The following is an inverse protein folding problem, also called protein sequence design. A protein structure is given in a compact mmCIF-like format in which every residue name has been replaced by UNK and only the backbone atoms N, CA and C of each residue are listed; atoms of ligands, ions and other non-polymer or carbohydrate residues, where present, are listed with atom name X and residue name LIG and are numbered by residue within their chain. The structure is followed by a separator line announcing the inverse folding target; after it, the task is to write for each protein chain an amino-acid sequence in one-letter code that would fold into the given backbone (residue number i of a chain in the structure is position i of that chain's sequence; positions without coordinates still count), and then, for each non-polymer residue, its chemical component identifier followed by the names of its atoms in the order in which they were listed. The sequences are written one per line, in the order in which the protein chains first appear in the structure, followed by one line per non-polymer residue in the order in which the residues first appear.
data_IF_831388223350
#
_entry.id   IF_831388223350
#
_cell.length_a   1.000
_cell.length_b   1.000
_cell.length_c   1.000
_cell.angle_alpha   90.00
_cell.angle_beta   90.00
_cell.angle_gamma   90.00
#
_symmetry.space_group_name_H-M   'P 1'
#
loop_
_entity.id
_entity.type
_entity.pdbx_description
1 polymer ?
#
# COMPACT_ATOMS: atom_id res chain seq x y z
N UNK A 1 -4.53 -6.59 -2.17
CA UNK A 1 -4.80 -4.72 -2.61
C UNK A 1 -5.58 -4.23 -0.88
N UNK A 2 -6.79 -3.88 -1.36
CA UNK A 2 -8.00 -3.64 -0.73
C UNK A 2 -8.24 -3.98 0.57
N UNK A 3 -8.25 -5.79 0.50
CA UNK A 3 -8.29 -6.41 1.48
C UNK A 3 -7.68 -6.19 2.70
N UNK A 4 -6.02 -6.49 2.22
CA UNK A 4 -4.75 -6.20 3.31
C UNK A 4 -5.24 -5.07 3.53
N UNK A 5 -5.39 -3.77 3.19
CA UNK A 5 -5.83 -2.20 3.54
C UNK A 5 -6.48 -2.05 4.75
N UNK A 6 -7.84 -2.91 4.43
CA UNK A 6 -8.95 -3.03 5.46
C UNK A 6 -8.36 -3.86 6.51
N UNK A 7 -7.79 -4.88 6.41
CA UNK A 7 -7.16 -5.86 7.49
C UNK A 7 -6.14 -5.19 8.56
N UNK A 8 -5.66 -4.17 8.12
CA UNK A 8 -4.58 -3.27 8.60
C UNK A 8 -5.12 -2.53 9.58
N UNK A 9 -6.36 -1.60 9.06
CA UNK A 9 -7.30 -0.63 9.15
C UNK A 9 -8.09 -0.92 10.32
N UNK A 10 -8.59 -2.12 10.59
CA UNK A 10 -9.29 -3.29 11.42
C UNK A 10 -8.33 -3.36 12.43
N UNK A 11 -7.43 -4.04 12.23
CA UNK A 11 -6.35 -3.81 13.63
C UNK A 11 -5.93 -3.07 14.25
N UNK A 12 -5.61 -1.78 13.49
CA UNK A 12 -5.26 -0.60 14.17
C UNK A 12 -6.89 0.04 15.20
N UNK A 13 -7.92 0.11 14.57
CA UNK A 13 -9.06 0.40 15.15
C UNK A 13 -9.79 -0.78 16.24
N UNK A 14 -9.44 -1.81 15.93
CA UNK A 14 -9.52 -2.66 17.73
C UNK A 14 -8.73 -2.97 18.51
N UNK A 15 -7.28 -2.56 18.44
CA UNK A 15 -6.49 -2.54 19.07
C UNK A 15 -6.73 -1.26 19.73
N UNK A 16 -7.28 -0.28 19.87
CA UNK A 16 -7.03 0.91 20.38
C UNK A 16 -8.46 0.39 21.55
N UNK A 17 -8.23 1.78 22.77
CA UNK A 17 -9.19 1.55 23.98
C UNK A 17 -10.30 2.07 23.70
N UNK A 18 -11.53 1.01 24.23
CA UNK A 18 -12.65 1.30 23.68
C UNK A 18 -13.06 2.42 24.73
N UNK A 19 -12.61 3.48 25.15
CA UNK A 19 -12.73 4.55 25.91
C UNK A 19 -13.25 5.67 25.14
N UNK A 20 -14.68 6.63 25.73
CA UNK A 20 -14.57 7.66 25.04
C UNK A 20 -13.55 8.65 25.02
N UNK A 21 -12.47 8.68 24.30
CA UNK A 21 -11.45 9.59 24.41
C UNK A 21 -11.78 11.02 23.62
N UNK A 22 -11.72 11.56 24.15
CA UNK A 22 -11.93 12.69 22.88
C UNK A 22 -10.46 12.58 21.66
N UNK A 23 -10.67 12.72 20.65
CA UNK A 23 -10.03 13.01 19.89
C UNK A 23 -8.80 14.02 19.69
N UNK A 24 -7.39 13.53 19.99
CA UNK A 24 -6.34 14.77 19.80
C UNK A 24 -6.23 15.29 18.33
N UNK A 25 -6.04 16.14 18.19
CA UNK A 25 -5.47 16.94 17.02
C UNK A 25 -4.51 15.86 16.10
N UNK A 26 -3.72 15.33 16.92
CA UNK A 26 -2.62 14.26 16.11
C UNK A 26 -3.57 12.87 15.36
N UNK A 27 -4.87 12.48 16.35
CA UNK A 27 -5.33 11.36 15.83
C UNK A 27 -6.17 11.80 14.81
N UNK A 28 -6.73 13.04 14.69
CA UNK A 28 -7.67 13.62 13.43
C UNK A 28 -6.66 13.56 12.44
N UNK A 29 -5.44 13.96 12.62
CA UNK A 29 -4.02 13.93 11.58
C UNK A 29 -4.06 12.67 10.56
N UNK A 30 -3.98 11.58 12.06
CA UNK A 30 -4.10 10.19 10.80
C UNK A 30 -4.84 9.69 10.18
N UNK A 31 -6.15 9.81 11.04
CA UNK A 31 -7.34 9.76 10.30
C UNK A 31 -7.46 10.50 8.68
N UNK A 32 -7.44 11.70 8.84
CA UNK A 32 -7.30 12.65 7.70
C UNK A 32 -6.41 11.61 6.53
N UNK A 33 -4.92 11.58 7.02
CA UNK A 33 -4.22 11.10 6.29
C UNK A 33 -5.23 9.43 5.86
N UNK A 34 -5.02 8.43 6.21
CA UNK A 34 -5.65 7.13 5.99
C UNK A 34 -6.80 7.53 4.92
N UNK A 35 -7.65 8.36 4.95
CA UNK A 35 -8.57 8.62 4.01
C UNK A 35 -7.92 9.38 2.51
N UNK A 36 -7.31 10.07 3.10
CA UNK A 36 -6.41 10.50 1.57
C UNK A 36 -5.44 9.48 1.03
N UNK A 37 -4.79 8.78 1.87
CA UNK A 37 -3.86 7.55 0.85
C UNK A 37 -5.16 6.47 0.14
N UNK A 38 -6.03 6.03 1.23
CA UNK A 38 -6.93 5.10 0.32
C UNK A 38 -7.45 5.60 -1.15
N UNK A 39 -7.70 7.44 -1.13
CA UNK A 39 -8.35 7.78 -2.43
C UNK A 39 -7.08 8.00 -3.64
N UNK A 40 -5.55 8.50 -3.05
CA UNK A 40 -4.82 8.48 -4.01
C UNK A 40 -3.97 7.84 -4.21
N UNK A 41 -3.78 6.70 -3.41
CA UNK A 41 -1.90 5.63 -3.52
C UNK A 41 -1.53 5.74 -4.95
N UNK A 42 -3.00 5.17 -5.86
CA UNK A 42 -1.93 4.95 -7.10
C UNK A 42 -1.76 6.18 -7.77
N UNK A 43 -2.60 7.33 -8.04
CA UNK A 43 -1.66 8.64 -8.15
C UNK A 43 -0.76 9.35 -7.48
N UNK A 44 -0.49 9.07 -5.81
CA UNK A 44 0.21 9.95 -5.59
C UNK A 44 1.12 9.28 -4.68
N UNK A 45 2.46 8.87 -4.74
CA UNK A 45 3.50 8.85 -4.16
C UNK A 45 4.13 9.33 -3.19
N UNK A 46 4.07 10.54 -3.34
CA UNK A 46 4.60 11.46 -2.42
C UNK A 46 4.64 11.97 -0.70
N UNK A 47 5.16 11.59 0.08
CA UNK A 47 4.79 12.55 1.38
C UNK A 47 4.70 13.85 1.46
N UNK A 48 4.48 14.44 0.71
CA UNK A 48 4.56 16.28 0.43
C UNK A 48 3.05 16.40 -0.04
N UNK A 49 2.74 15.54 -1.27
CA UNK A 49 1.10 15.23 -1.40
C UNK A 49 0.16 15.18 -0.02
N UNK A 50 0.46 14.93 0.80
CA UNK A 50 -0.03 14.45 1.95
C UNK A 50 -0.17 14.82 3.05
N UNK A 51 0.85 15.38 3.36
CA UNK A 51 1.29 16.71 4.05
C UNK A 51 0.35 18.06 3.87
N UNK A 52 0.60 18.62 2.26
CA UNK A 52 -0.25 19.76 1.62
C UNK A 52 -1.59 19.67 1.72
N UNK A 53 -2.00 18.74 1.73
CA UNK A 53 -3.54 17.96 1.44
C UNK A 53 -3.82 18.80 3.12
N UNK A 54 -3.45 18.98 3.88
CA UNK A 54 -3.72 18.99 5.63
C UNK A 54 -2.98 20.30 5.81
N UNK A 55 -2.32 21.44 4.68
CA UNK A 55 -1.67 22.46 5.34
C UNK A 55 -0.97 22.25 6.22
N UNK A 56 -0.44 21.30 6.14
CA UNK A 56 1.22 20.91 7.33
C UNK A 56 2.23 20.73 6.32
N UNK A 57 3.35 20.59 7.19
CA UNK A 57 4.85 20.92 6.58
C UNK A 57 4.83 19.43 6.96
N UNK A 58 5.44 18.67 5.73
CA UNK A 58 5.96 17.29 5.74
C UNK A 58 6.68 16.90 6.68
N UNK A 59 7.37 17.45 7.72
CA UNK A 59 8.61 17.22 8.66
C UNK A 59 7.41 17.10 9.68
N UNK A 60 6.31 17.57 9.77
CA UNK A 60 5.08 17.51 11.17
C UNK A 60 4.14 16.59 10.86
N UNK A 61 4.01 16.31 9.92
CA UNK A 61 3.08 14.98 9.46
C UNK A 61 3.50 13.78 9.52
N UNK A 62 4.88 13.71 9.02
CA UNK A 62 5.60 12.80 9.35
C UNK A 62 5.55 11.90 10.53
N UNK A 63 6.13 13.31 11.41
CA UNK A 63 6.30 12.51 12.75
C UNK A 63 5.07 12.57 13.43
N UNK A 64 3.83 13.22 12.99
CA UNK A 64 2.24 11.86 13.73
C UNK A 64 1.94 11.12 12.99
N UNK A 65 2.60 10.65 11.70
CA UNK A 65 1.69 9.52 11.11
C UNK A 65 2.88 8.36 12.31
N UNK A 66 4.09 8.52 11.66
CA UNK A 66 4.72 7.70 12.61
C UNK A 66 4.35 7.69 14.31
N UNK A 67 4.27 8.80 14.96
CA UNK A 67 4.11 8.58 16.27
C UNK A 67 2.57 7.58 16.73
N UNK A 68 1.42 7.76 15.80
CA UNK A 68 0.36 7.27 15.88
C UNK A 68 0.19 5.85 15.54
N UNK A 69 1.03 5.55 14.46
CA UNK A 69 0.71 4.35 13.68
C UNK A 69 2.07 2.85 13.75
N UNK A 70 3.12 3.80 14.10
CA UNK A 70 4.63 3.05 14.40
C UNK A 70 5.15 3.00 13.04
N UNK A 71 4.38 3.34 11.73
CA UNK A 71 4.58 3.43 10.66
C UNK A 71 4.80 4.66 9.61
N UNK A 72 6.12 4.80 8.76
CA UNK A 72 6.21 6.05 8.53
C UNK A 72 5.05 6.06 7.06
N UNK A 73 5.38 7.49 6.61
CA UNK A 73 4.13 7.72 5.71
C UNK A 73 4.81 6.95 4.35
N UNK A 74 5.86 7.08 3.85
CA UNK A 74 6.18 6.55 3.10
C UNK A 74 5.96 4.78 3.32
N UNK A 75 6.06 4.22 4.00
CA UNK A 75 5.70 2.60 4.68
C UNK A 75 4.18 2.13 3.98
N UNK A 76 3.46 3.57 4.42
CA UNK A 76 2.34 3.10 4.60
C UNK A 76 1.56 3.02 2.89
N UNK A 77 2.42 3.95 2.02
CA UNK A 77 2.13 4.36 0.40
C UNK A 77 2.58 3.06 0.02
N UNK A 78 3.94 2.53 0.45
CA UNK A 78 4.66 1.44 -0.42
C UNK A 78 3.59 0.16 -0.15
N UNK A 79 3.38 -0.01 1.31
CA UNK A 79 2.22 -1.10 1.57
C UNK A 79 1.02 -1.12 0.50
N UNK A 80 0.28 0.02 0.15
CA UNK A 80 -0.21 -0.16 -0.69
C UNK A 80 -0.84 -0.28 -1.67
N UNK A 81 0.58 0.83 -2.31
CA UNK A 81 0.72 0.18 -4.20
C UNK A 81 1.49 -1.25 -4.21
N UNK A 82 2.29 -2.01 -3.44
CA UNK A 82 2.87 -3.21 -3.53
C UNK A 82 1.50 -3.81 -3.30
N UNK A 83 0.93 -4.14 -2.31
CA UNK A 83 -0.44 -4.88 -2.28
C UNK A 83 -1.44 -5.14 -3.70
N UNK A 84 -1.58 -4.01 -4.37
CA UNK A 84 -2.61 -3.82 -5.07
C UNK A 84 -1.80 -4.43 -6.69
N UNK A 85 -0.08 -4.42 -6.65
CA UNK A 85 0.33 -5.03 -7.63
C UNK A 85 0.65 -6.47 -7.18
N UNK A 86 0.37 -6.30 -6.24
CA UNK A 86 0.43 -8.31 -6.24
C UNK A 86 -0.58 -8.84 -6.44
N UNK A 87 -1.86 -7.99 -5.82
CA UNK A 87 -3.46 -8.67 -6.13
C UNK A 87 -3.50 -8.95 -7.97
N UNK A 88 -2.94 -7.75 -8.26
CA UNK A 88 -2.80 -8.04 -10.03
C UNK A 88 -2.27 -8.80 -10.71
N UNK A 89 -1.00 -9.10 -9.94
CA UNK A 89 0.06 -10.09 -10.85
C UNK A 89 -0.57 -11.62 -10.37
N UNK A 90 -1.56 -11.53 -9.64
CA UNK A 90 -1.69 -12.92 -9.15
C UNK A 90 -3.13 -13.45 -9.40
N UNK A 91 -4.37 -12.24 -9.50
CA UNK A 91 -5.71 -12.01 -9.36
C UNK A 91 -5.95 -11.89 -11.06
N UNK A 92 -5.24 -11.01 -12.25
CA UNK A 92 -5.58 -10.71 -13.10
C UNK A 92 -4.41 -10.66 -14.98
N UNK A 93 -5.41 -11.03 -15.55
CA UNK A 93 -4.36 -11.39 -16.86
C UNK A 93 -3.77 -9.92 -17.48
N UNK A 94 -3.99 -8.64 -16.77
CA UNK A 94 -3.15 -7.51 -17.11
C UNK A 94 -1.58 -7.87 -17.58
N UNK A 95 -1.39 -6.96 -18.39
CA UNK A 95 0.29 -7.14 -18.51
C UNK A 95 1.06 -6.69 -17.57
N UNK A 96 2.20 -6.26 -17.66
CA UNK A 96 3.19 -5.81 -16.57
C UNK A 96 2.85 -4.40 -16.55
N UNK A 97 3.07 -4.05 -18.13
CA UNK A 97 2.69 -2.91 -18.83
C UNK A 97 1.18 -1.96 -18.05
N UNK A 98 0.29 -3.14 -18.41
CA UNK A 98 -0.76 -2.84 -18.14
C UNK A 98 -0.97 -2.03 -16.52
N UNK A 99 -0.16 -2.65 -15.70
CA UNK A 99 -0.43 -2.73 -14.28
C UNK A 99 0.34 -1.22 -13.82
N UNK A 100 1.66 -1.43 -14.64
CA UNK A 100 2.83 0.37 -14.55
C UNK A 100 1.66 0.94 -14.53
N UNK A 101 0.82 1.23 -15.84
CA UNK A 101 0.08 2.28 -16.24
C UNK A 101 -1.21 2.22 -15.34
N UNK A 102 -1.95 1.62 -14.82
CA UNK A 102 -3.26 1.31 -13.49
C UNK A 102 -2.18 2.02 -12.62
N UNK A 103 -1.08 1.79 -11.82
CA UNK A 103 -0.34 2.20 -11.17
C UNK A 103 0.30 3.83 -11.28
N UNK A 104 -0.22 4.21 -11.90
CA UNK A 104 0.58 5.39 -12.68
C UNK A 104 2.36 5.37 -12.26
N UNK A 105 2.49 4.86 -13.02
CA UNK A 105 4.27 4.83 -12.81
C UNK A 105 4.37 4.81 -15.06
N UNK A 106 5.35 5.64 -14.45
CA UNK A 106 5.69 6.44 -16.01
C UNK A 106 5.87 5.39 -17.08
N UNK A 107 6.71 4.10 -16.43
CA UNK A 107 7.24 2.96 -17.27
C UNK A 107 7.26 2.06 -16.48
N UNK A 108 7.52 1.01 -17.70
CA UNK A 108 7.15 -0.28 -16.80
C UNK A 108 8.35 -0.77 -16.42
N UNK A 109 9.63 -0.41 -17.15
CA UNK A 109 10.58 -0.07 -16.20
C UNK A 109 10.78 0.39 -14.75
N UNK A 110 10.18 1.19 -14.49
CA UNK A 110 10.10 1.85 -12.86
C UNK A 110 9.55 1.44 -12.15
N UNK A 111 8.40 1.07 -12.77
CA UNK A 111 7.52 -0.18 -12.08
C UNK A 111 8.26 -1.43 -11.64
N UNK A 112 9.03 -2.14 -12.52
CA UNK A 112 9.46 -3.47 -12.53
C UNK A 112 10.55 -2.90 -11.38
N UNK A 113 11.26 -1.83 -10.93
CA UNK A 113 12.18 -1.45 -10.23
C UNK A 113 11.84 -1.15 -8.68
N UNK A 114 10.59 -0.77 -8.85
CA UNK A 114 9.82 -0.14 -7.40
C UNK A 114 9.54 -1.28 -6.67
N UNK A 115 9.05 -2.03 -7.91
CA UNK A 115 8.72 -3.50 -7.29
C UNK A 115 9.29 -5.00 -6.69
N UNK A 116 10.54 -4.63 -7.74
CA UNK A 116 11.82 -5.72 -6.99
C UNK A 116 12.26 -4.91 -5.62
N UNK A 117 12.12 -3.40 -5.75
CA UNK A 117 13.16 -2.67 -4.70
C UNK A 117 12.90 -3.21 -3.17
N UNK A 118 11.59 -3.44 -3.32
CA UNK A 118 10.45 -3.66 -1.96
C UNK A 118 9.57 -4.92 -1.74
N UNK A 119 10.14 -6.11 -2.70
CA UNK A 119 9.40 -7.55 -2.85
C UNK A 119 10.47 -8.27 -3.21
N UNK A 120 11.94 -7.56 -3.59
CA UNK A 120 13.02 -8.83 -4.32
C UNK A 120 13.45 -9.85 -5.17
N UNK A 121 12.00 -9.33 -6.30
CA UNK A 121 12.08 -10.06 -7.27
C UNK A 121 11.01 -9.19 -8.16
N UNK A 122 11.52 -9.10 -9.77
CA UNK A 122 10.44 -8.33 -10.56
C UNK A 122 9.24 -8.84 -10.64
N UNK A 123 8.37 -8.40 -11.38
CA UNK A 123 7.16 -8.65 -11.34
C UNK A 123 6.90 -9.96 -12.20
N UNK A 124 7.91 -9.84 -12.69
CA UNK A 124 7.68 -11.17 -13.99
C UNK A 124 7.67 -12.64 -12.94
N UNK A 125 9.03 -12.68 -12.12
CA UNK A 125 9.28 -13.77 -11.44
C UNK A 125 8.06 -13.85 -10.57
N UNK A 126 7.60 -12.42 -10.01
CA UNK A 126 6.51 -13.31 -9.18
C UNK A 126 5.25 -13.74 -9.22
N UNK A 127 4.73 -13.18 -10.76
CA UNK A 127 3.93 -13.76 -10.94
C UNK A 127 3.71 -15.54 -11.47
N UNK A 128 4.95 -15.50 -12.01
CA UNK A 128 5.30 -16.93 -12.35
C UNK A 128 5.10 -17.61 -10.82
N UNK A 129 6.08 -17.33 -9.44
CA UNK A 129 5.92 -18.15 -8.86
C UNK A 129 4.46 -18.18 -8.00
N UNK A 130 3.69 -17.61 -8.13
CA UNK A 130 2.42 -17.27 -7.69
C UNK A 130 1.53 -18.61 -8.42
N UNK A 131 1.49 -18.66 -10.08
CA UNK A 131 1.39 -19.46 -10.33
C UNK A 131 1.60 -21.11 -10.32
N UNK A 132 2.86 -21.25 -9.87
CA UNK A 132 3.68 -22.51 -9.62
C UNK A 132 2.95 -23.43 -8.51
N UNK A 133 2.92 -23.14 -7.66
CA UNK A 133 2.57 -23.38 -6.24
C UNK A 133 0.80 -24.08 -6.90
N UNK A 134 -0.03 -23.38 -7.33
CA UNK A 134 -0.98 -24.21 -7.85
C UNK A 134 -1.48 -25.19 -9.02
N UNK A 135 -0.37 -24.77 -9.78
CA UNK A 135 -0.33 -26.22 -10.51
C UNK A 135 0.30 -27.34 -10.28
N UNK A 136 1.42 -27.30 -9.38
CA UNK A 136 1.91 -28.63 -8.40
C UNK A 136 0.84 -29.58 -8.02
N UNK A 137 -0.05 -28.60 -6.85
CA UNK A 137 -1.26 -29.19 -6.31
C UNK A 137 -2.17 -29.48 -7.33
N UNK A 138 -2.52 -29.30 -8.33
CA UNK A 138 -3.51 -30.02 -9.31
C UNK A 138 -2.82 -31.53 -9.76
N UNK A 139 -2.04 -31.37 -9.99
CA UNK A 139 -0.98 -32.73 -10.33
C UNK A 139 -0.69 -33.94 -9.27
N UNK A 140 -0.70 -33.45 -8.04
CA UNK A 140 -0.40 -34.17 -7.05
C UNK A 140 -1.89 -34.74 -6.93
N UNK A 141 -3.59 -34.31 -7.13
CA UNK A 141 -4.64 -34.90 -6.73
C UNK A 141 -4.66 -35.54 -8.53
N UNK A 142 -3.93 -35.78 -9.02
CA UNK A 142 -4.51 -36.73 -10.32
C UNK A 142 -3.96 -38.00 -10.00
#
# INVERSE_FOLDING_TARGET
GQALFYELLMIYYTNRPMHPVQRTQKDIIFQRFIVDLFNHYRAEREVLFYAERQNLSARYFSSVVKEKSGRSVLQWIIQMVISEAKQLLECSELSIKEIAVRLNFCTQSFFGKYFKQYVGMSPKEYRERSFYPRKEVVFDNQ
#
